data_IF_256039373892
#
_entry.id   IF_256039373892
#
_cell.length_a   1.000
_cell.length_b   1.000
_cell.length_c   1.000
_cell.angle_alpha   90.00
_cell.angle_beta   90.00
_cell.angle_gamma   90.00
#
_symmetry.space_group_name_H-M   'P 1'
#
loop_
_entity.id
_entity.type
_entity.pdbx_description
1 polymer ?
#
# COMPACT_ATOMS: atom_id res chain seq x y z
N UNK A 1 9.96 -0.14 -19.08
CA UNK A 1 8.47 -0.84 -18.82
C UNK A 1 7.58 -0.04 -19.52
N UNK A 2 6.75 -0.52 -20.07
CA UNK A 2 5.59 0.67 -20.63
C UNK A 2 4.48 0.88 -20.00
N UNK A 3 4.06 1.89 -19.29
CA UNK A 3 2.97 2.45 -18.58
C UNK A 3 2.30 3.01 -19.89
N UNK A 4 2.93 3.04 -20.82
CA UNK A 4 2.19 3.68 -22.12
C UNK A 4 1.04 3.20 -22.39
N UNK A 5 0.84 1.63 -22.22
CA UNK A 5 -0.26 0.94 -22.50
C UNK A 5 -1.70 0.79 -21.61
N UNK A 6 -1.91 1.62 -20.53
CA UNK A 6 -3.15 1.80 -19.92
C UNK A 6 -3.62 3.05 -20.24
N UNK A 7 -4.67 3.27 -20.68
CA UNK A 7 -5.55 3.91 -21.31
C UNK A 7 -5.63 5.17 -20.20
N UNK A 8 -5.76 6.73 -20.57
CA UNK A 8 -6.19 7.76 -19.29
C UNK A 8 -7.07 7.39 -18.71
N UNK A 9 -8.06 6.56 -18.65
CA UNK A 9 -8.77 6.35 -17.68
C UNK A 9 -8.14 4.70 -16.14
N UNK A 10 -7.33 3.98 -17.06
CA UNK A 10 -6.79 3.04 -16.18
C UNK A 10 -5.88 4.23 -15.42
N UNK A 11 -5.10 4.75 -16.00
CA UNK A 11 -4.57 6.08 -15.29
C UNK A 11 -5.16 6.69 -14.20
N UNK A 12 -6.16 6.75 -14.40
CA UNK A 12 -7.00 7.48 -12.88
C UNK A 12 -7.51 6.27 -11.92
N UNK A 13 -7.47 5.23 -12.21
CA UNK A 13 -7.92 4.51 -11.07
C UNK A 13 -6.71 3.75 -9.96
N UNK A 14 -5.74 3.55 -10.65
CA UNK A 14 -4.32 3.54 -9.95
C UNK A 14 -3.65 4.81 -9.60
N UNK A 15 -2.80 5.19 -8.19
CA UNK A 15 -1.72 5.51 -8.18
C UNK A 15 -0.40 4.85 -7.69
N UNK A 16 0.40 5.72 -7.22
CA UNK A 16 1.61 4.68 -7.33
C UNK A 16 2.65 5.87 -6.01
N UNK A 17 3.19 5.16 -4.92
CA UNK A 17 4.06 5.87 -4.08
C UNK A 17 5.17 6.06 -4.06
N UNK A 18 5.53 7.20 -3.54
CA UNK A 18 7.45 7.16 -3.54
C UNK A 18 7.86 6.05 -2.47
N UNK A 19 8.97 5.09 -2.70
CA UNK A 19 9.31 4.41 -2.15
C UNK A 19 10.48 4.64 -0.83
N UNK A 20 10.42 5.70 -0.48
CA UNK A 20 10.72 6.57 0.72
C UNK A 20 9.67 6.77 1.44
N UNK A 21 8.30 6.59 1.52
CA UNK A 21 7.00 6.84 1.94
C UNK A 21 6.83 6.13 3.25
N UNK A 22 6.94 4.54 3.05
CA UNK A 22 7.05 3.42 3.61
C UNK A 22 7.94 3.63 5.02
N UNK A 23 9.36 3.93 4.66
CA UNK A 23 10.52 3.96 5.18
C UNK A 23 10.13 4.99 6.37
N UNK A 24 9.58 6.30 5.61
CA UNK A 24 9.53 7.37 6.49
C UNK A 24 8.20 7.31 7.73
N UNK A 25 7.28 6.71 7.08
CA UNK A 25 6.00 5.99 7.85
C UNK A 25 6.30 5.52 9.16
N UNK A 26 7.16 4.04 9.54
CA UNK A 26 7.64 3.07 10.48
C UNK A 26 9.09 4.38 11.25
N UNK A 27 9.55 4.80 11.21
CA UNK A 27 10.73 6.27 11.21
C UNK A 27 10.11 5.95 12.73
N UNK A 28 9.30 7.12 13.11
CA UNK A 28 8.92 7.48 14.45
C UNK A 28 8.06 8.05 14.17
N UNK A 29 7.11 8.20 15.63
CA UNK A 29 5.62 8.76 15.83
C UNK A 29 5.19 10.18 14.97
N UNK A 30 6.36 11.28 15.08
CA UNK A 30 6.34 12.58 14.34
C UNK A 30 5.80 12.53 12.37
N UNK A 31 6.93 11.98 11.87
CA UNK A 31 6.92 11.18 10.72
C UNK A 31 6.07 10.61 10.05
N UNK A 32 5.20 9.36 11.08
CA UNK A 32 4.53 8.49 10.47
C UNK A 32 2.77 9.30 10.50
N UNK A 33 2.90 10.27 11.99
CA UNK A 33 1.78 11.80 11.53
C UNK A 33 1.69 12.07 10.21
N UNK A 34 2.75 12.80 9.48
CA UNK A 34 3.27 13.40 8.18
C UNK A 34 2.64 12.58 7.54
N UNK A 35 3.06 11.34 7.39
CA UNK A 35 2.93 10.55 6.02
C UNK A 35 1.22 10.19 6.00
N UNK A 36 0.97 9.87 7.39
CA UNK A 36 -0.73 9.47 7.31
C UNK A 36 -1.29 10.64 7.20
N UNK A 37 -1.16 12.03 7.18
CA UNK A 37 -1.83 13.33 7.00
C UNK A 37 -1.63 12.86 5.20
N UNK A 38 -0.65 12.98 4.45
CA UNK A 38 0.06 12.90 3.39
C UNK A 38 -0.92 12.08 2.23
N UNK A 39 -1.14 10.41 2.97
CA UNK A 39 -1.89 10.15 2.90
C UNK A 39 -3.58 10.44 2.28
N UNK A 40 -4.28 10.89 3.69
CA UNK A 40 -5.57 11.67 3.25
C UNK A 40 -5.37 12.36 2.75
N UNK A 41 -4.45 13.48 2.02
CA UNK A 41 -4.71 14.89 1.55
C UNK A 41 -4.71 14.71 -0.19
N UNK A 42 -3.55 12.99 -0.59
CA UNK A 42 -3.43 12.42 -1.65
C UNK A 42 -4.92 11.66 -2.10
N UNK A 43 -6.03 11.68 -1.79
CA UNK A 43 -7.18 10.66 -1.88
C UNK A 43 -6.77 9.26 -2.26
N UNK A 44 -5.68 8.87 -1.95
CA UNK A 44 -5.34 7.27 -2.40
C UNK A 44 -6.23 6.19 -1.90
N UNK A 45 -7.35 6.47 -1.29
CA UNK A 45 -8.35 5.18 -1.36
C UNK A 45 -9.44 5.58 -2.24
N UNK A 46 -9.47 6.87 -3.07
CA UNK A 46 -10.33 7.29 -3.94
C UNK A 46 -9.69 6.43 -5.52
N UNK A 47 -8.93 5.51 -5.61
CA UNK A 47 -7.89 4.64 -6.43
C UNK A 47 -8.45 3.20 -5.76
N UNK A 48 -8.62 2.65 -7.16
CA UNK A 48 -9.11 1.20 -7.46
C UNK A 48 -7.63 0.19 -6.80
N UNK A 49 -6.27 0.90 -7.22
CA UNK A 49 -5.21 0.37 -7.02
C UNK A 49 -4.34 1.60 -6.29
N UNK A 50 -3.67 1.12 -5.25
CA UNK A 50 -2.30 2.09 -4.49
C UNK A 50 -1.48 1.35 -4.85
N UNK A 51 -0.08 1.33 -5.34
CA UNK A 51 1.12 0.62 -5.07
C UNK A 51 1.95 1.09 -4.56
N UNK A 52 2.57 0.49 -3.25
CA UNK A 52 3.36 1.37 -2.12
C UNK A 52 4.82 0.29 -2.16
N UNK A 53 5.38 0.53 -3.20
CA UNK A 53 7.00 -0.19 -2.79
C UNK A 53 7.40 0.02 -1.93
N UNK A 54 8.23 -0.38 -1.39
CA UNK A 54 9.30 -1.03 -0.28
C UNK A 54 10.33 -1.11 -0.13
N UNK A 55 11.87 -0.50 -0.10
CA UNK A 55 12.76 -0.63 -0.46
C UNK A 55 13.42 -0.91 1.50
N UNK A 56 13.98 -2.02 2.05
CA UNK A 56 14.39 -2.19 3.48
C UNK A 56 15.52 -3.14 2.93
N UNK A 57 16.59 -3.28 2.27
CA UNK A 57 17.34 -4.00 2.34
C UNK A 57 16.99 -5.35 0.74
N UNK A 58 15.76 -5.16 0.69
CA UNK A 58 15.33 -5.73 -0.84
C UNK A 58 14.13 -5.46 -0.71
N UNK A 59 13.67 -5.42 -2.29
CA UNK A 59 12.54 -4.84 -2.99
C UNK A 59 11.25 -5.89 -2.31
N UNK A 60 10.04 -5.18 -2.29
CA UNK A 60 8.66 -5.64 -2.33
C UNK A 60 7.88 -4.73 -2.44
N UNK A 61 6.72 -5.04 -2.55
CA UNK A 61 5.38 -4.27 -3.08
C UNK A 61 4.58 -4.50 -1.95
N UNK A 62 3.72 -3.55 -1.65
CA UNK A 62 2.38 -3.58 -0.84
C UNK A 62 1.25 -3.33 -2.31
N UNK A 63 0.28 -3.55 -2.14
CA UNK A 63 -0.83 -3.41 -3.32
C UNK A 63 -2.24 -3.26 -2.16
N UNK A 64 -2.41 -2.17 -2.37
CA UNK A 64 -4.00 -1.37 -1.69
C UNK A 64 -5.14 -1.40 -2.98
N UNK A 65 -5.69 -2.74 -2.17
CA UNK A 65 -6.90 -2.55 -3.86
C UNK A 65 -8.52 -2.10 -2.84
N UNK A 66 -9.16 -1.33 -3.32
CA UNK A 66 -10.30 -1.56 -3.35
C UNK A 66 -11.22 -1.59 -4.72
N UNK A 67 -12.26 -2.08 -4.17
CA UNK A 67 -13.30 -2.53 -5.13
C UNK A 67 -14.63 -1.97 -4.56
N UNK A 68 -14.92 -0.66 -5.57
CA UNK A 68 -16.10 -0.05 -5.41
C UNK A 68 -17.87 -0.78 -5.33
N UNK A 69 -17.56 -1.76 -5.84
CA UNK A 69 -19.12 -2.66 -6.00
C UNK A 69 -19.41 -3.34 -5.01
N UNK A 70 -18.08 -3.85 -4.28
CA UNK A 70 -18.36 -4.54 -3.42
C UNK A 70 -18.31 -4.54 -2.00
N UNK A 71 -17.76 -2.75 -1.76
CA UNK A 71 -17.17 -2.24 -0.48
C UNK A 71 -16.15 -3.00 0.21
N UNK A 72 -15.74 -3.97 -1.01
CA UNK A 72 -14.19 -4.64 -0.37
C UNK A 72 -12.80 -4.37 -0.42
N UNK A 73 -12.22 -4.18 0.46
CA UNK A 73 -10.47 -4.00 0.21
C UNK A 73 -9.78 -5.10 1.06
N UNK A 74 -9.02 -5.04 0.21
CA UNK A 74 -7.73 -6.03 0.47
C UNK A 74 -6.11 -5.71 0.11
N UNK A 75 -5.16 -6.10 0.94
CA UNK A 75 -3.76 -5.75 -0.06
C UNK A 75 -3.34 -7.57 0.07
N UNK A 76 -2.33 -6.74 -1.23
CA UNK A 76 -1.78 -7.78 -1.21
C UNK A 76 -0.19 -7.47 -0.97
N UNK A 77 0.94 -8.31 -0.75
CA UNK A 77 2.43 -8.11 -0.55
C UNK A 77 2.84 -9.33 -1.24
N UNK A 78 4.04 -8.24 -2.39
CA UNK A 78 4.50 -9.59 -3.44
C UNK A 78 5.84 -9.20 -2.74
N UNK A 79 6.70 -10.19 -2.07
CA UNK A 79 7.41 -10.43 -2.07
C UNK A 79 8.83 -11.47 -2.70
N UNK A 80 9.43 -11.49 -3.88
CA UNK A 80 10.45 -12.25 -4.58
C UNK A 80 11.26 -13.34 -3.82
N UNK A 81 12.04 -12.84 -2.50
CA UNK A 81 12.80 -13.15 -2.11
C UNK A 81 11.79 -14.38 -0.76
N UNK A 82 10.71 -14.29 -0.53
CA UNK A 82 10.20 -14.60 0.32
C UNK A 82 10.72 -14.11 1.95
N UNK A 83 11.44 -13.21 2.07
CA UNK A 83 12.39 -13.12 3.29
C UNK A 83 11.91 -11.44 3.79
N UNK A 84 10.57 -11.16 3.40
CA UNK A 84 10.03 -10.47 4.49
C UNK A 84 9.93 -11.24 5.68
N UNK A 85 10.55 -10.78 6.76
CA UNK A 85 10.64 -11.00 8.28
C UNK A 85 9.11 -10.14 8.59
N UNK A 86 8.10 -11.46 8.42
CA UNK A 86 6.28 -11.33 8.39
C UNK A 86 6.48 -10.30 9.88
N UNK A 87 6.68 -10.66 10.83
CA UNK A 87 6.40 -9.74 11.53
C UNK A 87 7.24 -8.23 11.73
N UNK A 88 8.28 -8.15 11.04
CA UNK A 88 8.87 -6.31 11.01
C UNK A 88 8.04 -6.24 10.20
N UNK A 89 7.32 -6.32 8.68
CA UNK A 89 6.79 -5.32 7.90
C UNK A 89 5.03 -5.46 8.02
N UNK A 90 4.71 -6.90 8.48
CA UNK A 90 3.10 -7.05 8.54
C UNK A 90 2.37 -6.02 9.76
N UNK A 91 3.39 -5.88 10.65
CA UNK A 91 2.50 -5.19 11.57
C UNK A 91 2.05 -3.55 11.36
N UNK A 92 3.52 -2.84 10.54
CA UNK A 92 3.44 -1.73 10.18
C UNK A 92 2.49 -1.52 8.92
N UNK A 93 2.17 -2.78 8.16
CA UNK A 93 1.12 -2.32 6.87
C UNK A 93 -0.58 -2.84 7.71
N UNK A 94 -0.48 -3.21 8.56
CA UNK A 94 -2.07 -3.71 9.26
C UNK A 94 -2.35 -2.71 9.71
N UNK A 95 -1.26 -2.18 11.14
CA UNK A 95 -1.18 -0.82 11.16
C UNK A 95 -1.87 0.56 10.55
N UNK A 96 -1.50 0.68 9.43
CA UNK A 96 -1.40 1.52 8.19
C UNK A 96 -2.82 0.62 7.73
N UNK A 97 -3.35 0.67 7.44
CA UNK A 97 -4.82 -0.27 7.14
C UNK A 97 -5.83 -0.15 8.02
N UNK A 98 -5.72 -0.19 9.30
CA UNK A 98 -6.36 -0.29 10.29
C UNK A 98 -6.78 1.41 11.20
N UNK A 99 -5.58 2.44 10.28
CA UNK A 99 -5.68 3.61 10.18
C UNK A 99 -6.70 4.19 8.75
N UNK A 100 -7.33 3.05 8.30
CA UNK A 100 -8.19 4.08 6.84
C UNK A 100 -9.14 3.51 6.60
N UNK A 101 -9.43 2.01 6.86
CA UNK A 101 -10.18 1.11 6.13
C UNK A 101 -11.20 0.19 7.66
N UNK A 102 -12.84 0.64 7.40
CA UNK A 102 -13.64 -0.02 8.50
C UNK A 102 -12.81 -1.85 8.58
N UNK A 103 -13.49 -2.15 10.10
CA UNK A 103 -12.97 -3.30 10.31
C UNK A 103 -12.77 -4.77 9.55
N UNK A 104 -13.80 -4.63 8.12
CA UNK A 104 -14.31 -5.61 7.34
C UNK A 104 -12.82 -6.20 6.50
N UNK A 105 -12.03 -6.19 6.38
CA UNK A 105 -10.53 -6.43 5.75
C UNK A 105 -10.07 -7.69 6.21
N UNK A 106 -10.42 -8.62 4.89
CA UNK A 106 -9.69 -9.52 4.46
C UNK A 106 -8.22 -9.49 4.10
N UNK A 107 -7.10 -10.06 5.28
CA UNK A 107 -6.03 -9.49 5.14
C UNK A 107 -5.31 -11.22 4.48
N UNK A 108 -5.48 -11.32 2.99
CA UNK A 108 -4.47 -12.17 2.37
C UNK A 108 -3.00 -11.71 1.70
N UNK A 109 -2.40 -12.70 2.44
CA UNK A 109 -0.97 -12.41 2.55
C UNK A 109 -0.59 -13.71 1.14
N UNK A 110 -0.55 -13.54 -0.28
CA UNK A 110 -0.46 -13.72 -1.24
C UNK A 110 1.10 -13.69 -1.54
N UNK A 111 1.89 -14.67 -0.98
CA UNK A 111 3.23 -15.25 -1.42
C UNK A 111 3.21 -15.58 -2.60
N UNK A 112 4.16 -14.61 -3.46
CA UNK A 112 4.63 -14.96 -4.82
C UNK A 112 6.23 -14.89 -4.81
#
# INVERSE_FOLDING_TARGET
YRWSILSAEHLKTYDCWDCLWFPYYISNASQRKKMLTWVKDKEVFLKQYSFVPICMGHWSLVILCHEEEDDLSFIMLLDSLHNIDSTKLVWPIQRLVLHYVEPLLYFTLIFW
#
